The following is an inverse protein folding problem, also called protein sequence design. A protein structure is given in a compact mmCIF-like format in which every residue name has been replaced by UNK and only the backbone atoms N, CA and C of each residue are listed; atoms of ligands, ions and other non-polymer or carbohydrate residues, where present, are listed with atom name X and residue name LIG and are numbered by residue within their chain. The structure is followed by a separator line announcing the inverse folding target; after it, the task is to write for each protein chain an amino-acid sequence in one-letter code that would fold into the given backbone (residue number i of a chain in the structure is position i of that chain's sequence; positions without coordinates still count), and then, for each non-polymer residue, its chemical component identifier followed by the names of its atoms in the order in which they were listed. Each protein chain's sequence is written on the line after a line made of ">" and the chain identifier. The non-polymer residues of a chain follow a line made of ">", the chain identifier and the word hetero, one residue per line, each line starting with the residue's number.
data_IF_395716813228
#
_entry.id   IF_395716813228
#
_cell.length_a   1.000
_cell.length_b   1.000
_cell.length_c   1.000
_cell.angle_alpha   90.00
_cell.angle_beta   90.00
_cell.angle_gamma   90.00
#
_symmetry.space_group_name_H-M   'P 1'
#
loop_
_entity.id
_entity.type
_entity.pdbx_description
1 polymer ?
#
# COMPACT_ATOMS: atom_id res chain seq x y z
N UNK A 1 15.16 -10.56 3.17
CA UNK A 1 13.91 -10.20 3.03
C UNK A 1 12.86 -10.35 4.11
N UNK A 2 12.82 -9.24 5.27
CA UNK A 2 12.08 -9.44 6.49
C UNK A 2 10.70 -9.96 6.32
N UNK A 3 10.60 -11.38 6.87
CA UNK A 3 9.14 -11.87 6.78
C UNK A 3 8.46 -10.19 7.37
N UNK A 4 7.04 -9.90 6.62
CA UNK A 4 6.44 -9.23 7.67
C UNK A 4 5.80 -9.68 8.63
N UNK A 5 6.02 -9.33 9.94
CA UNK A 5 5.36 -10.06 10.95
C UNK A 5 3.57 -9.83 11.32
N UNK A 6 3.19 -11.63 11.30
CA UNK A 6 1.93 -11.97 11.29
C UNK A 6 1.39 -11.43 12.84
N UNK A 7 1.30 -10.03 12.73
CA UNK A 7 0.83 -9.53 13.49
C UNK A 7 -0.99 -8.26 13.16
N UNK A 8 -1.45 -8.14 12.46
CA UNK A 8 -2.24 -7.82 11.39
C UNK A 8 -3.46 -8.18 11.12
N UNK A 9 -4.75 -7.90 12.35
CA UNK A 9 -5.47 -8.67 12.59
C UNK A 9 -6.48 -8.78 10.59
N UNK A 10 -6.82 -9.60 10.03
CA UNK A 10 -6.83 -9.91 8.30
C UNK A 10 -8.44 -9.18 8.48
N UNK A 11 -8.88 -7.76 8.37
CA UNK A 11 -9.87 -7.43 7.77
C UNK A 11 -9.73 -7.63 6.55
N UNK A 12 -10.90 -7.80 6.41
CA UNK A 12 -11.47 -7.97 4.80
C UNK A 12 -11.45 -6.49 3.85
N UNK A 13 -10.19 -6.20 3.66
CA UNK A 13 -9.47 -5.01 3.17
C UNK A 13 -10.18 -5.21 1.94
N UNK A 14 -11.28 -4.53 1.39
CA UNK A 14 -11.22 -3.83 -0.28
C UNK A 14 -10.46 -2.82 -0.51
N UNK A 15 -9.47 -3.31 -1.31
CA UNK A 15 -8.57 -2.13 -1.94
C UNK A 15 -9.62 -1.04 -2.72
N UNK A 16 -10.16 -0.36 -2.42
CA UNK A 16 -11.35 0.24 -2.67
C UNK A 16 -10.17 1.81 -2.66
N UNK A 17 -10.20 2.33 -4.21
CA UNK A 17 -9.56 3.86 -4.90
C UNK A 17 -9.40 4.52 -3.66
N UNK A 18 -10.85 5.12 -2.68
CA UNK A 18 -10.34 6.00 -2.05
C UNK A 18 -10.42 6.16 -0.68
N UNK A 19 -10.07 4.22 -0.46
CA UNK A 19 -9.79 3.75 1.35
C UNK A 19 -8.08 4.20 1.08
N UNK A 20 -7.40 3.74 -0.24
CA UNK A 20 -6.16 3.40 -0.71
C UNK A 20 -5.69 5.03 -0.73
N UNK A 21 -6.47 6.23 -1.40
CA UNK A 21 -6.34 7.92 -1.34
C UNK A 21 -6.09 8.13 0.11
N UNK A 22 -7.13 7.98 0.60
CA UNK A 22 -7.24 8.87 1.77
C UNK A 22 -6.36 8.27 2.88
N UNK A 23 -5.32 7.17 3.08
CA UNK A 23 -4.65 6.82 3.73
C UNK A 23 -2.83 7.58 3.33
N UNK A 24 -2.91 7.97 2.14
CA UNK A 24 -1.72 8.21 1.51
C UNK A 24 -1.80 10.11 2.06
N UNK A 25 -2.49 10.63 1.85
CA UNK A 25 -2.87 11.84 1.58
C UNK A 25 -2.30 12.60 3.11
N UNK A 26 -2.23 11.85 4.25
CA UNK A 26 -2.35 12.62 5.42
C UNK A 26 -0.30 12.16 5.55
N UNK A 27 0.22 12.08 5.01
CA UNK A 27 1.89 11.52 5.25
C UNK A 27 2.37 13.10 4.54
N UNK A 28 1.80 14.04 3.16
CA UNK A 28 2.79 15.19 3.68
C UNK A 28 4.05 14.85 1.80
N UNK A 29 3.86 13.25 2.15
CA UNK A 29 5.47 13.27 1.37
C UNK A 29 4.65 13.40 -0.40
N UNK A 30 5.97 13.85 -1.37
CA UNK A 30 5.52 13.55 -2.62
C UNK A 30 5.60 12.32 -2.97
N UNK A 31 6.05 11.29 -3.02
CA UNK A 31 5.90 9.86 -3.29
C UNK A 31 4.51 9.18 -2.60
N UNK A 32 3.85 9.69 -1.81
CA UNK A 32 2.47 9.23 -1.27
C UNK A 32 1.73 9.82 -2.16
N UNK A 33 1.65 11.60 -2.01
CA UNK A 33 0.91 12.24 -3.32
C UNK A 33 0.83 11.61 -4.59
N UNK A 34 1.93 11.58 -5.09
CA UNK A 34 2.11 10.59 -6.99
C UNK A 34 1.64 9.58 -6.72
N UNK A 35 1.32 8.29 -5.30
CA UNK A 35 0.97 7.57 -5.53
C UNK A 35 -1.10 7.38 -4.96
N UNK A 36 -1.23 8.69 -4.98
CA UNK A 36 -2.27 8.80 -4.50
C UNK A 36 -3.20 9.57 -5.91
N UNK A 37 -2.65 9.54 -6.59
CA UNK A 37 -2.69 10.64 -7.87
C UNK A 37 -2.78 9.10 -8.59
N UNK A 38 -1.88 8.42 -8.64
CA UNK A 38 -1.97 7.05 -9.64
C UNK A 38 -3.43 5.79 -9.35
N UNK A 39 -3.18 6.07 -7.94
CA UNK A 39 -4.86 5.22 -7.60
C UNK A 39 -5.89 5.97 -8.14
N UNK A 40 -5.80 6.98 -8.31
CA UNK A 40 -7.22 8.00 -8.11
C UNK A 40 -7.49 8.18 -9.87
N UNK A 41 -6.48 7.95 -10.49
CA UNK A 41 -6.60 8.42 -12.05
C UNK A 41 -6.45 7.75 -13.03
N UNK A 42 -5.55 6.30 -12.57
CA UNK A 42 -5.00 5.42 -13.21
C UNK A 42 -5.54 3.72 -12.65
N UNK A 43 -5.74 3.45 -11.89
CA UNK A 43 -5.98 2.48 -11.27
C UNK A 43 -8.29 2.36 -11.47
N UNK A 44 -8.44 1.16 -11.99
CA UNK A 44 -10.13 0.85 -11.60
C UNK A 44 -10.66 1.10 -10.25
N UNK A 45 -12.05 0.91 -10.22
CA UNK A 45 -11.98 0.72 -9.06
C UNK A 45 -11.83 -0.26 -8.12
N UNK A 46 -11.35 -1.36 -8.30
CA UNK A 46 -11.03 -2.29 -8.20
C UNK A 46 -9.65 -2.74 -8.59
N UNK A 47 -8.38 -2.11 -7.91
CA UNK A 47 -7.00 -2.48 -8.68
C UNK A 47 -6.37 -4.04 -8.73
N UNK A 48 -5.99 -4.01 -10.21
CA UNK A 48 -5.54 -5.76 -10.66
C UNK A 48 -4.42 -5.51 -10.33
N UNK A 49 -3.93 -6.71 -10.27
CA UNK A 49 -2.48 -7.24 -10.17
C UNK A 49 -1.70 -6.48 -10.07
N UNK A 50 -1.65 -6.32 -11.55
CA UNK A 50 0.12 -5.32 -12.04
C UNK A 50 -0.09 -3.66 -11.18
N UNK A 51 -1.52 -3.44 -10.23
CA UNK A 51 -1.33 -1.71 -10.10
C UNK A 51 -1.06 -2.37 -8.52
N UNK A 52 -1.57 -3.41 -7.94
CA UNK A 52 -1.11 -3.93 -6.80
C UNK A 52 0.19 -3.83 -6.41
N UNK A 53 0.80 -3.84 -7.26
CA UNK A 53 2.38 -5.02 -7.16
C UNK A 53 3.18 -3.48 -7.36
N UNK A 54 2.38 -1.97 -8.14
CA UNK A 54 3.22 -0.87 -9.17
C UNK A 54 2.82 -0.17 -7.08
N UNK A 55 1.83 -0.44 -6.55
CA UNK A 55 1.63 0.48 -5.22
C UNK A 55 2.51 0.28 -4.38
N UNK A 56 2.58 -1.23 -4.15
CA UNK A 56 3.66 -2.39 -2.82
C UNK A 56 5.01 -1.52 -3.40
N UNK A 57 5.61 -1.48 -4.76
CA UNK A 57 6.90 -1.20 -4.62
C UNK A 57 6.76 0.33 -4.78
N UNK A 58 6.31 1.50 -4.89
CA UNK A 58 5.95 2.54 -4.07
C UNK A 58 5.86 2.61 -3.06
N UNK A 59 4.90 2.37 -2.55
CA UNK A 59 4.99 2.17 -0.75
C UNK A 59 6.41 1.79 0.12
N UNK A 60 7.36 0.99 -0.76
CA UNK A 60 8.76 0.24 -0.24
C UNK A 60 9.31 1.83 -0.22
N UNK A 61 9.72 1.97 -1.91
CA UNK A 61 10.65 3.25 -1.34
C UNK A 61 10.23 4.08 -1.05
N UNK A 62 8.94 4.32 -0.65
CA UNK A 62 8.52 5.87 0.32
C UNK A 62 8.86 5.49 1.74
N UNK A 63 9.02 3.96 2.39
CA UNK A 63 9.25 3.44 3.84
C UNK A 63 10.72 3.55 3.80
N UNK A 64 11.89 3.14 2.61
CA UNK A 64 12.86 2.98 2.64
C UNK A 64 13.53 4.52 2.83
N UNK A 65 12.73 5.52 2.61
CA UNK A 65 13.76 6.87 2.58
C UNK A 65 13.26 7.23 3.83
N UNK A 66 11.77 7.79 3.66
CA UNK A 66 11.28 8.53 5.57
C UNK A 66 10.74 7.60 6.29
N UNK A 67 10.91 6.19 6.18
CA UNK A 67 10.59 5.77 7.71
C UNK A 67 11.05 5.62 8.50
N UNK A 68 11.24 6.12 9.66
CA UNK A 68 12.29 5.88 11.08
C UNK A 68 11.82 5.22 12.29
N UNK A 69 10.65 4.42 11.81
CA UNK A 69 10.46 3.43 13.13
C UNK A 69 9.41 3.62 13.81
N UNK A 70 9.04 5.42 13.77
CA UNK A 70 7.85 5.97 14.72
C UNK A 70 6.69 4.91 14.51
N UNK A 71 5.62 5.54 15.41
CA UNK A 71 4.16 4.70 15.34
C UNK A 71 3.67 5.79 14.18
N UNK A 72 4.30 6.67 13.47
CA UNK A 72 3.26 7.52 12.52
C UNK A 72 3.50 6.86 11.33
N UNK A 73 4.01 5.97 11.49
CA UNK A 73 4.52 5.14 9.76
C UNK A 73 4.22 3.85 10.21
N UNK A 74 2.86 3.10 11.20
CA UNK A 74 2.04 2.17 10.96
C UNK A 74 1.17 1.71 10.02
N UNK A 75 0.56 3.03 9.96
CA UNK A 75 -0.49 2.74 8.67
C UNK A 75 0.09 2.44 7.10
N UNK A 76 0.87 3.09 7.35
CA UNK A 76 1.94 2.91 6.18
C UNK A 76 2.46 1.27 5.59
N UNK A 77 2.99 1.07 6.85
CA UNK A 77 3.64 -0.45 6.76
C UNK A 77 2.48 -1.64 6.59
N UNK A 78 1.83 -1.05 7.54
CA UNK A 78 0.32 -1.88 7.47
C UNK A 78 -0.32 -2.21 5.64
N UNK A 79 0.00 -1.45 5.07
CA UNK A 79 -0.78 -0.94 3.96
C UNK A 79 -0.34 -1.39 2.98
N UNK A 80 1.14 -1.52 3.00
CA UNK A 80 2.05 -2.21 2.31
C UNK A 80 2.15 -3.59 2.48
N UNK A 81 1.89 -4.06 3.66
CA UNK A 81 2.13 -5.25 3.92
C UNK A 81 0.61 -5.67 3.56
N UNK A 82 -0.72 -5.31 3.61
CA UNK A 82 -1.41 -5.99 2.99
C UNK A 82 -1.68 -5.93 1.73
N UNK A 83 -1.58 -4.90 0.94
CA UNK A 83 -1.24 -5.22 -0.63
C UNK A 83 -0.21 -6.54 -1.32
N UNK A 84 0.85 -6.53 0.03
CA UNK A 84 1.58 -7.60 -0.64
C UNK A 84 1.02 -8.92 -0.50
N UNK A 85 0.55 -9.41 1.00
CA UNK A 85 0.05 -10.60 0.99
C UNK A 85 -0.95 -10.73 -0.17
N UNK A 86 -1.60 -9.62 -0.21
CA UNK A 86 -2.55 -10.16 -1.46
C UNK A 86 -2.47 -10.60 -2.86
N UNK A 87 -1.22 -9.68 -3.73
CA UNK A 87 -0.86 -11.01 -4.79
C UNK A 87 0.06 -11.91 -4.53
N UNK A 88 0.91 -12.27 -3.25
CA UNK A 88 1.57 -12.99 -3.16
C UNK A 88 0.18 -14.08 -2.75
N UNK A 89 -0.94 -14.44 -2.71
CA UNK A 89 -1.63 -15.39 -2.18
C UNK A 89 -2.29 -15.27 -3.74
N UNK A 90 -2.05 -14.45 -4.72
CA UNK A 90 -3.55 -14.83 -5.57
C UNK A 90 -2.91 -15.84 -6.69
N UNK A 91 -3.21 -17.00 -7.66
CA UNK A 91 -2.24 -17.54 -8.16
C UNK A 91 -2.33 -17.11 -9.26
N UNK A 92 -0.87 -17.44 -10.23
CA UNK A 92 -0.70 -16.85 -11.23
C UNK A 92 -1.64 -17.42 -12.50
N UNK A 93 -2.52 -16.89 -13.10
CA UNK A 93 -3.44 -16.99 -13.83
C UNK A 93 -2.69 -17.65 -15.02
#
# INVERSE_FOLDING_TARGET
>A
MKKCKKGYTQRNIHFNRHALTNRLISYGFVECASLAYFIQYICEDSPKLSDLIYISEKLKECLKTHDNGSAWFDDLRAMQCEIENTYLTQPAA
#
